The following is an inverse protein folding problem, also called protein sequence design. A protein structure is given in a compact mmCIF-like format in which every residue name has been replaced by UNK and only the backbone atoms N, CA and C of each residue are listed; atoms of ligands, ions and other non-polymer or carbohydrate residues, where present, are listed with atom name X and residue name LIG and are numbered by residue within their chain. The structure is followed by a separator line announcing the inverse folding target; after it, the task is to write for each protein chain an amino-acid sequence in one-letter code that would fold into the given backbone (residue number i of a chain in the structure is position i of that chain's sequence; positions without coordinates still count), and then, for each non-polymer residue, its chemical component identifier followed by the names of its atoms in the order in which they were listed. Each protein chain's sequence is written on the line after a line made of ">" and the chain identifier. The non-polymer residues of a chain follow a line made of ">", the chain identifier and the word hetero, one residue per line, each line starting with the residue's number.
data_IF_820884631735
#
_entry.id   IF_820884631735
#
_cell.length_a   1.000
_cell.length_b   1.000
_cell.length_c   1.000
_cell.angle_alpha   90.00
_cell.angle_beta   90.00
_cell.angle_gamma   90.00
#
_symmetry.space_group_name_H-M   'P 1'
#
loop_
_entity.id
_entity.type
_entity.pdbx_description
1 polymer ?
#
# COMPACT_ATOMS: atom_id res chain seq x y z
N UNK A 1 55.07 -39.52 -15.70
CA UNK A 1 54.69 -38.92 -16.63
C UNK A 1 53.30 -38.59 -16.02
N UNK A 2 53.10 -36.99 -15.42
CA UNK A 2 51.46 -36.72 -14.70
C UNK A 2 50.97 -36.00 -15.73
N UNK A 3 49.66 -37.00 -15.83
CA UNK A 3 48.53 -36.62 -16.85
C UNK A 3 47.67 -35.18 -16.40
N UNK A 4 47.43 -34.57 -17.18
CA UNK A 4 46.53 -33.60 -16.58
C UNK A 4 45.53 -33.25 -17.62
N UNK A 5 44.25 -34.12 -17.13
CA UNK A 5 42.81 -33.52 -17.79
C UNK A 5 41.48 -32.30 -17.59
N UNK A 6 40.92 -32.28 -18.24
CA UNK A 6 40.86 -30.89 -18.87
C UNK A 6 39.33 -29.86 -17.69
N UNK A 7 39.57 -29.21 -17.22
CA UNK A 7 38.85 -28.25 -16.50
C UNK A 7 37.60 -28.34 -17.49
N UNK A 8 36.81 -28.91 -16.95
CA UNK A 8 34.94 -29.09 -17.14
C UNK A 8 34.39 -28.97 -15.92
N UNK A 9 33.93 -27.74 -15.53
CA UNK A 9 32.76 -27.83 -14.24
C UNK A 9 33.17 -26.47 -13.72
N UNK A 10 32.34 -25.39 -14.40
CA UNK A 10 32.23 -24.01 -13.64
C UNK A 10 31.09 -23.38 -15.20
N UNK A 11 30.15 -24.00 -15.13
CA UNK A 11 28.49 -23.20 -15.97
C UNK A 11 27.54 -23.64 -14.68
N UNK A 12 27.65 -24.44 -14.14
CA UNK A 12 26.10 -24.69 -13.64
C UNK A 12 25.24 -24.06 -12.91
N UNK A 13 25.91 -23.02 -12.32
CA UNK A 13 25.47 -22.31 -10.91
C UNK A 13 24.90 -20.74 -11.09
N UNK A 14 25.29 -20.25 -12.30
CA UNK A 14 25.00 -18.68 -12.76
C UNK A 14 23.41 -19.12 -12.93
N UNK A 15 22.71 -20.02 -13.57
CA UNK A 15 21.94 -20.24 -13.86
C UNK A 15 19.83 -20.55 -12.79
N UNK A 16 20.55 -21.07 -11.97
CA UNK A 16 18.97 -20.69 -10.94
C UNK A 16 19.25 -19.60 -10.01
N UNK A 17 19.73 -18.59 -9.84
CA UNK A 17 19.88 -17.60 -9.05
C UNK A 17 19.22 -16.34 -9.98
N UNK A 18 19.08 -16.35 -11.06
CA UNK A 18 18.31 -15.37 -12.03
C UNK A 18 17.08 -15.49 -12.20
N UNK A 19 16.14 -16.91 -11.88
CA UNK A 19 14.93 -17.09 -12.26
C UNK A 19 14.33 -16.36 -10.47
N UNK A 20 14.82 -16.66 -9.49
CA UNK A 20 14.58 -15.70 -8.57
C UNK A 20 14.20 -14.39 -8.34
N UNK A 21 15.35 -13.52 -9.08
CA UNK A 21 15.40 -12.21 -9.03
C UNK A 21 13.86 -11.75 -10.41
N UNK A 22 13.19 -12.47 -11.07
CA UNK A 22 12.37 -12.32 -11.81
C UNK A 22 10.97 -12.48 -11.79
N UNK A 23 10.70 -12.81 -10.11
CA UNK A 23 8.92 -12.78 -10.37
C UNK A 23 8.46 -11.44 -9.97
N UNK A 24 8.45 -11.10 -10.79
CA UNK A 24 7.10 -9.68 -10.66
C UNK A 24 6.08 -9.97 -10.01
N UNK A 25 5.81 -9.48 -8.72
CA UNK A 25 4.91 -9.74 -7.87
C UNK A 25 3.81 -8.56 -8.44
N UNK A 26 2.90 -9.67 -9.17
CA UNK A 26 1.35 -8.65 -10.06
C UNK A 26 0.49 -8.50 -8.41
N UNK A 27 -0.59 -7.96 -9.63
CA UNK A 27 -1.83 -7.73 -8.65
C UNK A 27 -2.50 -9.10 -8.13
N UNK A 28 -2.90 -9.36 -7.26
CA UNK A 28 -3.47 -9.98 -6.87
C UNK A 28 -2.62 -11.12 -6.12
N UNK A 29 -0.90 -11.31 -5.79
CA UNK A 29 -0.19 -11.88 -5.27
C UNK A 29 -0.44 -11.41 -4.14
N UNK A 30 -0.97 -12.93 -2.68
CA UNK A 30 -1.29 -12.76 -1.64
C UNK A 30 0.50 -13.83 -0.93
N UNK A 31 0.54 -13.09 0.21
CA UNK A 31 1.48 -13.59 1.38
C UNK A 31 0.79 -13.69 2.51
N UNK A 32 1.25 -14.95 3.31
CA UNK A 32 0.75 -14.45 4.89
C UNK A 32 2.04 -14.64 5.70
N UNK A 33 2.21 -13.46 6.88
CA UNK A 33 2.90 -14.18 7.70
C UNK A 33 2.28 -14.50 9.30
N UNK A 34 2.50 -16.12 8.97
CA UNK A 34 2.47 -17.26 10.26
C UNK A 34 2.52 -16.31 11.69
N UNK A 35 1.77 -15.90 12.72
CA UNK A 35 1.93 -15.87 13.86
C UNK A 35 1.70 -16.58 14.56
N UNK A 36 1.54 -17.82 14.34
CA UNK A 36 0.91 -19.28 15.18
C UNK A 36 1.37 -19.41 16.23
N UNK A 37 1.25 -19.35 17.51
CA UNK A 37 1.78 -20.25 18.70
C UNK A 37 1.55 -21.46 18.04
N UNK A 38 2.03 -22.84 18.95
CA UNK A 38 1.90 -24.42 18.87
C UNK A 38 0.39 -24.47 19.00
N UNK A 39 -0.45 -24.91 17.83
CA UNK A 39 -2.06 -25.36 18.24
C UNK A 39 -3.34 -23.97 17.72
N UNK A 40 -2.25 -23.40 17.58
CA UNK A 40 -3.22 -21.64 17.22
C UNK A 40 -3.47 -21.79 15.66
N UNK A 41 -4.33 -20.92 14.94
CA UNK A 41 -4.48 -20.32 13.73
C UNK A 41 -4.53 -18.79 13.38
N UNK A 42 -3.03 -18.32 13.54
CA UNK A 42 -3.07 -16.82 13.59
C UNK A 42 -2.11 -16.26 12.70
N UNK A 43 -2.31 -15.77 11.40
CA UNK A 43 -1.63 -14.93 10.46
C UNK A 43 -2.39 -13.74 10.23
N UNK A 44 -1.13 -12.81 9.60
CA UNK A 44 -1.27 -11.83 8.89
C UNK A 44 -1.60 -11.89 7.32
N UNK A 45 -2.31 -11.77 6.65
CA UNK A 45 -2.36 -12.09 5.18
C UNK A 45 -2.47 -10.27 4.39
N UNK A 46 -1.68 -10.65 3.26
CA UNK A 46 -0.61 -9.40 2.19
C UNK A 46 -1.36 -9.65 1.27
N UNK A 47 -2.33 -8.85 0.68
CA UNK A 47 -2.45 -9.05 -1.18
C UNK A 47 -2.73 -7.72 -1.63
N UNK A 48 -1.43 -8.03 -2.53
CA UNK A 48 -1.17 -6.74 -3.40
C UNK A 48 -1.80 -6.68 -4.04
N UNK A 49 -2.44 -5.03 -4.35
CA UNK A 49 -3.26 -4.51 -5.47
C UNK A 49 -2.69 -4.20 -6.80
N UNK A 50 -1.31 -4.13 -6.94
CA UNK A 50 -0.80 -3.41 -7.71
C UNK A 50 -0.76 -1.89 -7.43
N UNK A 51 0.75 -1.45 -8.11
CA UNK A 51 1.22 0.03 -8.05
C UNK A 51 1.14 0.44 -6.30
N UNK A 52 1.81 -0.11 -5.73
CA UNK A 52 2.30 0.05 -4.44
C UNK A 52 0.91 -0.15 -3.12
N UNK A 53 -0.40 -0.43 -3.70
CA UNK A 53 -1.57 -0.94 -2.84
C UNK A 53 -1.46 -1.97 -2.64
N UNK A 54 -2.01 -2.15 -1.57
CA UNK A 54 -2.00 -3.57 -0.49
C UNK A 54 -3.41 -3.78 0.06
N UNK A 55 -4.33 -5.09 0.62
CA UNK A 55 -4.75 -5.36 1.63
C UNK A 55 -4.06 -5.83 2.54
N UNK A 56 -4.59 -5.56 4.20
CA UNK A 56 -3.51 -6.11 5.02
C UNK A 56 -5.04 -7.11 6.21
N UNK A 57 -4.62 -7.88 6.51
CA UNK A 57 -5.84 -8.23 6.92
C UNK A 57 -5.29 -9.84 8.25
N UNK A 58 -5.79 -9.31 9.47
CA UNK A 58 -6.03 -10.52 10.48
C UNK A 58 -7.26 -10.96 10.95
N UNK A 59 -7.52 -12.17 11.19
CA UNK A 59 -8.99 -12.32 11.30
C UNK A 59 -10.39 -11.34 10.38
N UNK A 60 -11.13 -10.95 11.79
CA UNK A 60 -11.89 -9.39 11.16
C UNK A 60 -11.19 -8.08 10.87
N UNK A 61 -9.83 -8.09 11.02
CA UNK A 61 -9.70 -6.78 11.10
C UNK A 61 -8.87 -6.44 9.63
N UNK A 62 -9.17 -5.58 8.78
CA UNK A 62 -8.75 -5.11 7.62
C UNK A 62 -7.90 -4.07 7.58
N UNK A 63 -6.82 -3.27 6.67
CA UNK A 63 -6.40 -2.35 6.12
C UNK A 63 -6.14 -2.22 4.95
N UNK A 64 -6.31 -1.22 4.29
CA UNK A 64 -6.06 -0.77 2.93
C UNK A 64 -4.88 0.25 3.02
N UNK A 65 -3.50 0.23 1.95
CA UNK A 65 -2.60 1.41 1.80
C UNK A 65 -2.38 2.04 0.49
N UNK A 66 -3.34 3.02 0.38
CA UNK A 66 -3.44 3.50 -0.57
C UNK A 66 -4.05 2.78 -2.17
N UNK A 67 -4.79 2.27 -2.62
CA UNK A 67 -4.65 1.53 -4.02
C UNK A 67 -4.91 2.53 -4.57
N UNK A 68 -4.13 2.10 -6.36
CA UNK A 68 -4.27 3.03 -7.10
C UNK A 68 -4.35 1.79 -8.59
N UNK A 69 -5.47 1.90 -8.92
CA UNK A 69 -5.86 0.91 -10.00
C UNK A 69 -6.02 2.04 -11.55
N UNK A 70 -6.16 3.50 -11.79
CA UNK A 70 -6.51 4.16 -12.84
C UNK A 70 -4.76 4.12 -13.52
N UNK A 71 -4.08 4.10 -12.41
CA UNK A 71 -2.86 4.17 -13.09
C UNK A 71 -2.21 4.61 -14.07
N UNK A 72 -2.83 5.73 -14.44
CA UNK A 72 -1.99 6.86 -15.61
C UNK A 72 -1.09 6.78 -16.03
N UNK A 73 -0.22 6.73 -17.50
CA UNK A 73 1.13 6.65 -18.00
C UNK A 73 1.87 8.07 -17.35
N UNK A 74 2.74 8.26 -17.51
CA UNK A 74 3.51 9.15 -17.22
C UNK A 74 3.80 10.19 -18.05
N UNK A 75 3.69 9.79 -19.37
CA UNK A 75 2.90 10.90 -20.60
C UNK A 75 1.73 11.61 -20.27
N UNK A 76 0.87 10.76 -19.85
CA UNK A 76 0.15 11.08 -19.56
C UNK A 76 -0.40 12.47 -18.33
N UNK A 77 0.17 12.05 -17.46
CA UNK A 77 0.29 12.63 -16.47
C UNK A 77 1.40 13.88 -16.72
N UNK A 78 2.19 13.77 -17.20
CA UNK A 78 2.95 15.12 -17.66
C UNK A 78 2.11 16.13 -18.73
N UNK A 79 1.31 15.55 -19.33
CA UNK A 79 1.06 16.27 -20.62
C UNK A 79 -0.82 16.86 -21.00
N UNK A 80 -1.52 15.91 -19.50
CA UNK A 80 -2.85 16.05 -20.11
C UNK A 80 -3.49 15.63 -18.49
N UNK A 81 -4.95 16.45 -18.20
CA UNK A 81 -5.29 16.37 -16.95
C UNK A 81 -5.40 14.39 -16.42
N UNK A 82 -5.82 14.27 -15.09
CA UNK A 82 -5.43 12.91 -14.78
C UNK A 82 -6.70 12.89 -13.63
N UNK A 83 -7.38 11.42 -13.89
CA UNK A 83 -8.80 11.45 -13.50
C UNK A 83 -8.91 9.93 -13.15
N UNK A 84 -9.89 9.62 -11.74
CA UNK A 84 -9.75 8.53 -11.60
C UNK A 84 -10.89 7.76 -12.40
N UNK A 85 -10.40 6.37 -12.93
CA UNK A 85 -11.23 5.55 -14.02
C UNK A 85 -12.10 4.52 -13.00
N UNK A 86 -13.58 5.23 -12.46
CA UNK A 86 -13.79 4.56 -11.32
C UNK A 86 -14.50 3.07 -11.78
N UNK A 87 -14.50 2.74 -12.94
CA UNK A 87 -14.91 1.58 -13.64
C UNK A 87 -14.01 0.65 -13.17
N UNK A 88 -12.59 0.77 -13.81
CA UNK A 88 -11.30 0.09 -13.26
C UNK A 88 -11.36 -0.23 -11.90
N UNK A 89 -11.34 0.62 -11.17
CA UNK A 89 -11.47 0.49 -9.26
C UNK A 89 -12.38 -0.47 -8.80
N UNK A 90 -13.86 -0.01 -9.42
CA UNK A 90 -15.23 -0.97 -9.40
C UNK A 90 -14.46 -2.56 -9.72
N UNK A 91 -14.11 -3.17 -11.01
CA UNK A 91 -14.15 -3.97 -11.10
C UNK A 91 -13.10 -4.65 -10.76
N UNK A 92 -11.89 -3.87 -10.20
CA UNK A 92 -10.94 -4.81 -9.66
C UNK A 92 -11.22 -4.89 -7.98
N UNK A 93 -11.36 -3.83 -7.14
CA UNK A 93 -11.93 -3.82 -6.04
C UNK A 93 -13.61 -4.86 -5.82
N UNK A 94 -14.01 -4.73 -6.63
CA UNK A 94 -14.91 -6.21 -6.40
C UNK A 94 -14.80 -7.62 -6.25
N UNK A 95 -13.52 -7.49 -6.41
CA UNK A 95 -12.82 -8.98 -6.08
C UNK A 95 -12.54 -9.28 -4.88
N UNK A 96 -12.45 -8.27 -3.94
CA UNK A 96 -12.12 -8.39 -2.43
C UNK A 96 -13.10 -7.83 -1.44
N UNK A 97 -13.38 -8.60 -0.49
CA UNK A 97 -14.22 -8.00 0.35
C UNK A 97 -13.56 -7.35 1.86
N UNK A 98 -13.64 -5.84 1.40
CA UNK A 98 -13.17 -4.74 2.26
C UNK A 98 -14.13 -3.93 2.78
N UNK A 99 -15.05 -4.76 3.10
CA UNK A 99 -16.12 -3.34 3.82
C UNK A 99 -15.63 -3.77 5.68
N UNK A 100 -15.29 -4.70 5.60
CA UNK A 100 -14.21 -4.89 7.23
C UNK A 100 -13.15 -3.78 7.71
N UNK A 101 -13.03 -2.95 6.35
CA UNK A 101 -11.41 -2.04 6.65
C UNK A 101 -11.70 -0.56 7.01
N UNK A 102 -11.08 -0.59 8.02
CA UNK A 102 -11.46 0.67 9.45
C UNK A 102 -9.95 1.65 8.76
N UNK A 103 -9.27 1.35 8.49
CA UNK A 103 -8.13 2.60 7.77
C UNK A 103 -7.24 2.09 6.57
N UNK A 104 -7.77 3.76 5.71
CA UNK A 104 -6.76 3.25 4.50
C UNK A 104 -6.03 4.34 4.60
N UNK A 105 -4.36 3.77 4.85
CA UNK A 105 -3.03 4.31 4.57
C UNK A 105 -2.90 4.79 3.52
N UNK A 106 -2.27 6.46 3.65
CA UNK A 106 -2.19 7.29 2.60
C UNK A 106 -1.03 8.13 3.11
N UNK A 107 0.53 7.74 2.78
CA UNK A 107 1.57 8.13 3.24
C UNK A 107 1.54 9.68 2.77
N UNK A 108 1.58 10.17 1.60
CA UNK A 108 1.01 11.47 0.74
C UNK A 108 0.12 12.00 -0.14
N UNK A 109 0.02 12.76 -0.81
CA UNK A 109 -1.15 13.72 -1.77
C UNK A 109 -0.76 13.51 -2.97
N UNK A 110 0.63 12.16 -3.83
CA UNK A 110 0.37 12.30 -5.00
C UNK A 110 -0.63 11.74 -5.83
N UNK A 111 -0.47 11.70 -6.43
CA UNK A 111 -2.12 11.22 -7.32
C UNK A 111 -2.38 9.82 -7.66
N UNK A 112 -0.83 9.15 -8.03
CA UNK A 112 -1.10 7.75 -7.60
C UNK A 112 -0.94 6.98 -5.83
N UNK A 113 -0.95 7.78 -5.21
CA UNK A 113 -2.15 7.39 -3.97
C UNK A 113 -2.82 7.91 -3.43
N UNK A 114 -3.11 8.60 -4.06
CA UNK A 114 -4.46 9.65 -3.74
C UNK A 114 -5.62 9.52 -4.21
N UNK A 115 -5.39 9.28 -5.73
CA UNK A 115 -6.31 9.84 -7.18
C UNK A 115 -7.86 8.51 -6.75
N UNK A 116 -7.54 7.59 -6.91
CA UNK A 116 -8.72 6.74 -6.60
C UNK A 116 -9.11 6.09 -4.55
N UNK A 117 -8.38 6.52 -3.79
CA UNK A 117 -8.76 6.79 -2.37
C UNK A 117 -10.47 6.64 -2.26
N UNK A 118 -10.95 8.34 -2.36
CA UNK A 118 -12.12 8.70 -2.37
C UNK A 118 -13.48 7.52 -3.39
N UNK A 119 -13.04 6.77 -4.41
CA UNK A 119 -14.25 5.85 -4.67
C UNK A 119 -13.68 4.57 -4.27
N UNK A 120 -12.30 4.44 -3.85
CA UNK A 120 -12.14 2.97 -3.16
C UNK A 120 -13.32 2.59 -1.34
N UNK A 121 -12.86 4.11 -0.65
CA UNK A 121 -13.28 4.40 0.34
C UNK A 121 -15.04 4.70 0.03
N UNK A 122 -15.80 4.96 -0.85
CA UNK A 122 -17.21 5.90 -0.73
C UNK A 122 -17.83 4.26 -1.32
N UNK A 123 -16.92 3.22 -1.69
CA UNK A 123 -18.26 2.01 -2.70
C UNK A 123 -17.49 0.34 -1.89
N UNK A 124 -16.08 0.24 -1.59
CA UNK A 124 -15.35 -0.87 -0.97
C UNK A 124 -15.65 -1.00 0.23
N UNK A 125 -14.90 0.52 0.52
CA UNK A 125 -14.52 0.72 1.96
C UNK A 125 -15.17 1.54 2.96
N UNK A 126 -16.66 1.46 2.83
CA UNK A 126 -17.25 2.51 3.74
C UNK A 126 -17.42 2.72 4.89
N UNK A 127 -17.06 2.32 6.09
CA UNK A 127 -16.48 2.32 7.10
C UNK A 127 -15.04 2.76 7.61
N UNK A 128 -14.24 2.86 6.08
CA UNK A 128 -12.84 3.14 6.64
C UNK A 128 -12.70 4.50 6.90
N UNK A 129 -11.08 5.52 7.63
CA UNK A 129 -11.35 6.36 7.88
C UNK A 129 -9.80 6.62 6.88
N UNK A 130 -9.74 7.57 6.63
CA UNK A 130 -8.30 8.14 6.13
C UNK A 130 -7.11 8.33 6.89
N UNK A 131 -6.24 7.42 7.17
CA UNK A 131 -4.88 8.24 7.60
C UNK A 131 -4.08 8.70 6.63
N UNK A 132 -3.92 10.17 6.92
CA UNK A 132 -2.76 11.02 6.27
C UNK A 132 -2.48 12.02 6.78
N UNK A 133 -1.86 13.18 5.95
CA UNK A 133 -1.88 14.44 6.27
C UNK A 133 -2.64 15.69 5.76
N UNK A 134 -2.19 16.59 6.24
CA UNK A 134 -2.84 17.85 5.96
C UNK A 134 -2.88 17.97 4.81
N UNK A 135 -1.93 17.80 3.83
CA UNK A 135 -2.25 17.93 2.49
C UNK A 135 -2.64 16.58 2.02
N UNK A 136 -2.83 15.86 2.40
CA UNK A 136 -3.66 14.93 1.64
C UNK A 136 -5.19 15.09 2.37
N UNK A 137 -5.82 15.52 3.14
CA UNK A 137 -7.27 15.95 3.68
C UNK A 137 -7.65 17.29 3.02
N UNK A 138 -6.18 18.40 3.03
CA UNK A 138 -6.83 19.39 1.91
C UNK A 138 -6.82 19.44 0.39
N UNK A 139 -5.95 17.90 -0.45
CA UNK A 139 -6.12 17.70 -1.53
C UNK A 139 -7.50 16.95 -1.90
N UNK A 140 -7.79 16.07 -1.05
CA UNK A 140 -9.19 15.62 -0.80
C UNK A 140 -10.18 16.47 -0.93
N UNK A 141 -10.55 17.45 -0.02
CA UNK A 141 -11.32 18.52 -0.01
C UNK A 141 -12.56 17.84 -0.18
N UNK A 142 -14.10 19.08 -0.05
CA UNK A 142 -15.49 18.61 0.06
C UNK A 142 -15.75 17.65 -1.29
N UNK A 143 -15.15 17.96 -2.00
CA UNK A 143 -15.61 17.19 -3.23
C UNK A 143 -15.49 15.96 -3.46
N UNK A 144 -14.23 15.20 -2.93
CA UNK A 144 -13.95 13.74 -2.65
C UNK A 144 -15.08 13.38 -1.89
N UNK A 145 -16.01 14.13 -1.21
CA UNK A 145 -17.09 13.26 -0.04
C UNK A 145 -16.55 12.16 1.00
N UNK A 146 -15.64 12.35 1.40
CA UNK A 146 -14.99 11.83 2.36
C UNK A 146 -13.94 12.41 3.20
N UNK A 147 -13.43 13.69 3.18
CA UNK A 147 -12.92 15.08 3.83
C UNK A 147 -13.13 14.54 5.19
N UNK A 148 -14.35 14.75 5.60
CA UNK A 148 -14.37 14.49 7.21
C UNK A 148 -14.51 12.93 7.76
N UNK A 149 -13.61 12.24 6.79
CA UNK A 149 -13.35 10.67 7.17
C UNK A 149 -11.57 10.94 7.33
N UNK A 150 -10.88 12.13 7.19
CA UNK A 150 -9.31 12.05 7.05
C UNK A 150 -8.65 12.64 8.60
N UNK A 151 -8.03 11.26 8.85
CA UNK A 151 -7.11 11.65 10.30
C UNK A 151 -6.35 12.04 9.83
N UNK A 152 -5.35 13.48 10.52
CA UNK A 152 -4.44 14.37 10.32
C UNK A 152 -3.13 14.03 11.08
N UNK A 153 -2.30 13.09 10.65
CA UNK A 153 -0.99 12.72 12.01
C UNK A 153 0.26 13.46 11.68
N UNK A 154 -0.17 15.16 11.33
CA UNK A 154 1.40 15.35 11.17
C UNK A 154 1.60 15.86 12.70
N UNK A 155 0.88 16.11 13.64
CA UNK A 155 1.25 16.48 14.61
C UNK A 155 1.69 15.42 15.88
N UNK A 156 1.11 14.41 15.18
CA UNK A 156 1.28 13.11 16.44
C UNK A 156 2.51 11.99 15.52
N UNK A 157 2.79 12.19 14.40
CA UNK A 157 3.81 11.28 13.84
C UNK A 157 5.21 11.33 14.20
N UNK A 158 5.77 10.46 14.83
CA UNK A 158 7.07 10.05 15.30
C UNK A 158 8.28 10.56 13.88
N UNK A 159 9.47 10.53 14.34
CA UNK A 159 10.33 10.83 13.91
C UNK A 159 11.87 9.84 13.92
N UNK A 160 13.23 10.64 13.38
CA UNK A 160 14.14 9.63 13.56
C UNK A 160 14.66 9.55 15.53
N UNK A 161 13.81 10.75 15.79
CA UNK A 161 14.41 11.37 17.61
C UNK A 161 13.30 11.13 18.39
N UNK A 162 12.16 11.22 18.13
CA UNK A 162 10.66 11.01 18.95
C UNK A 162 10.09 9.68 18.58
N UNK A 163 9.35 9.09 19.30
CA UNK A 163 8.23 8.15 18.96
C UNK A 163 6.75 8.94 18.88
N UNK A 164 5.74 8.32 17.97
CA UNK A 164 4.31 9.34 17.79
C UNK A 164 3.59 8.81 18.60
N UNK A 165 2.21 8.87 18.42
CA UNK A 165 1.18 8.58 19.23
C UNK A 165 0.68 7.25 18.25
N UNK A 166 0.37 6.45 18.91
CA UNK A 166 -0.96 5.20 18.71
C UNK A 166 -2.50 5.77 18.14
N UNK A 167 -2.47 5.91 17.02
CA UNK A 167 -4.22 5.67 16.77
C UNK A 167 -4.53 4.03 16.59
N UNK A 168 -5.77 4.11 17.60
CA UNK A 168 -6.68 2.88 17.26
C UNK A 168 -7.48 2.86 16.39
N UNK A 169 -7.92 1.83 15.59
CA UNK A 169 -9.06 1.20 14.79
C UNK A 169 -9.33 -0.10 15.06
N UNK A 170 -10.70 -0.41 15.79
CA UNK A 170 -11.08 -1.03 16.09
C UNK A 170 -10.41 -2.24 17.39
N UNK A 171 -10.59 -3.03 17.67
CA UNK A 171 -9.80 -3.97 18.79
C UNK A 171 -8.66 -4.34 18.17
N UNK A 172 -8.41 -4.14 16.73
CA UNK A 172 -6.76 -5.37 16.11
C UNK A 172 -5.97 -4.14 15.61
N UNK A 173 -6.05 -3.04 15.59
CA UNK A 173 -5.33 -2.56 14.83
C UNK A 173 -4.77 -0.82 15.01
N UNK A 174 -3.58 -0.42 15.30
CA UNK A 174 -3.02 0.34 15.74
C UNK A 174 -2.06 0.88 14.99
N UNK A 175 -2.03 2.37 14.32
CA UNK A 175 -1.37 3.13 13.36
C UNK A 175 -0.57 4.07 14.16
N UNK A 176 0.59 4.40 13.65
CA UNK A 176 1.34 5.25 13.95
C UNK A 176 2.37 5.69 12.99
N UNK A 177 2.02 7.25 12.68
CA UNK A 177 2.54 7.40 12.02
C UNK A 177 3.72 8.09 11.83
N UNK A 178 4.61 7.87 10.72
CA UNK A 178 6.38 7.81 10.86
C UNK A 178 6.79 9.28 9.75
N UNK A 179 7.57 10.01 10.21
CA UNK A 179 8.04 10.95 9.50
C UNK A 179 8.86 10.57 8.43
N UNK A 180 8.64 10.54 7.00
CA UNK A 180 9.69 10.02 5.80
C UNK A 180 9.64 11.62 5.29
N UNK A 181 10.98 11.83 5.02
CA UNK A 181 11.46 12.65 3.55
C UNK A 181 10.52 12.52 2.45
N UNK A 182 10.04 12.81 1.32
CA UNK A 182 9.50 12.67 -0.16
C UNK A 182 9.71 13.31 -1.32
N UNK A 183 9.60 13.02 -2.25
CA UNK A 183 9.61 14.54 -2.98
C UNK A 183 8.66 15.59 -3.01
N UNK A 184 8.86 16.82 -2.62
CA UNK A 184 7.67 17.78 -1.99
C UNK A 184 6.91 17.71 -3.10
N UNK A 185 5.71 18.00 -2.47
CA UNK A 185 4.41 19.00 -3.60
C UNK A 185 5.12 20.57 -3.22
N UNK A 186 5.77 20.87 -2.67
CA UNK A 186 6.71 21.62 -2.43
C UNK A 186 7.04 21.89 -1.10
N UNK A 187 8.34 21.96 -0.49
CA UNK A 187 9.06 22.28 1.46
C UNK A 187 9.11 20.86 1.99
N UNK A 188 8.92 19.78 0.94
CA UNK A 188 9.62 18.69 1.81
C UNK A 188 9.29 18.09 2.89
N UNK A 189 7.87 18.56 3.61
CA UNK A 189 7.00 17.63 4.10
C UNK A 189 5.58 17.54 3.24
N UNK A 190 5.51 15.98 3.33
CA UNK A 190 4.11 15.32 3.21
C UNK A 190 3.30 15.30 4.06
#
# INVERSE_FOLDING_TARGET
>A
MVGFRPALMVVGIMALSTAACFHTVGPGTTSNVDLTGPGESDFVRFVYLGSGGWIIERGADQVLTAPLFSNPSLLRTGLMPVRSDTALVDRYMSRYDVQGAEAILVGHAHYDHLMDVPRVALAHAPRARVVGTTTVKNTLGTWSGIADRVDVVNHIAGDQDTTGEWLHYGEGVRIMGLRSKHAAHFDGYT
#
